data_IF_685389557028
#
_entry.id   IF_685389557028
#
_cell.length_a   1.000
_cell.length_b   1.000
_cell.length_c   1.000
_cell.angle_alpha   90.00
_cell.angle_beta   90.00
_cell.angle_gamma   90.00
#
_symmetry.space_group_name_H-M   'P 1'
#
loop_
_entity.id
_entity.type
_entity.pdbx_description
1 polymer ?
#
# COMPACT_ATOMS: atom_id res chain seq x y z
N UNK A 1 -16.32 -22.91 22.44
CA UNK A 1 -15.02 -22.30 21.88
C UNK A 1 -14.48 -21.78 23.00
N UNK A 2 -13.29 -22.02 23.18
CA UNK A 2 -12.39 -21.86 24.11
C UNK A 2 -11.71 -20.12 24.02
N UNK A 3 -11.33 -19.43 24.89
CA UNK A 3 -10.84 -18.08 25.64
C UNK A 3 -9.59 -17.97 23.83
N UNK A 4 -9.11 -19.16 23.79
CA UNK A 4 -7.41 -19.34 23.12
C UNK A 4 -8.08 -19.31 21.52
N UNK A 5 -9.18 -20.31 21.30
CA UNK A 5 -9.56 -20.58 20.03
C UNK A 5 -10.15 -19.39 19.82
N UNK A 6 -10.72 -18.71 20.54
CA UNK A 6 -11.48 -17.21 20.23
C UNK A 6 -9.80 -16.20 19.65
N UNK A 7 -9.15 -16.17 20.32
CA UNK A 7 -8.29 -15.11 20.20
C UNK A 7 -7.03 -15.58 19.13
N UNK A 8 -7.43 -17.34 18.70
CA UNK A 8 -6.33 -17.54 17.51
C UNK A 8 -7.31 -17.19 16.13
N UNK A 9 -8.55 -17.42 16.26
CA UNK A 9 -9.33 -16.82 14.87
C UNK A 9 -9.54 -15.47 14.98
N UNK A 10 -9.42 -14.72 16.22
CA UNK A 10 -9.30 -12.71 15.87
C UNK A 10 -8.08 -12.52 15.46
N UNK A 11 -7.18 -13.47 15.21
CA UNK A 11 -5.35 -12.88 14.79
C UNK A 11 -5.34 -13.52 13.44
N UNK A 12 -5.89 -14.43 13.09
CA UNK A 12 -5.61 -15.14 11.80
C UNK A 12 -6.53 -14.18 10.95
N UNK A 13 -7.96 -13.31 11.56
CA UNK A 13 -8.54 -12.35 10.82
C UNK A 13 -7.89 -11.26 10.71
N UNK A 14 -7.36 -11.03 11.27
CA UNK A 14 -7.09 -9.70 11.51
C UNK A 14 -5.79 -9.82 10.80
N UNK A 15 -4.39 -10.97 11.15
CA UNK A 15 -3.74 -11.19 10.01
C UNK A 15 -4.00 -10.85 8.39
N UNK A 16 -4.94 -11.53 8.16
CA UNK A 16 -5.37 -11.77 6.73
C UNK A 16 -5.36 -10.42 6.26
N UNK A 17 -6.34 -9.58 6.88
CA UNK A 17 -6.50 -7.72 6.72
C UNK A 17 -5.20 -7.54 6.64
N UNK A 18 -4.40 -7.17 7.09
CA UNK A 18 -2.77 -6.59 7.21
C UNK A 18 -2.20 -7.24 6.60
N UNK A 19 -2.25 -8.38 5.59
CA UNK A 19 -1.94 -9.06 4.74
C UNK A 19 -2.19 -8.30 3.37
N UNK A 20 -3.82 -7.79 3.35
CA UNK A 20 -4.72 -7.86 2.16
C UNK A 20 -4.24 -6.60 1.67
N UNK A 21 -3.94 -5.52 3.17
CA UNK A 21 -3.85 -4.44 2.74
C UNK A 21 -2.33 -3.89 2.46
N UNK A 22 -1.38 -4.61 2.67
CA UNK A 22 0.07 -4.57 2.31
C UNK A 22 -0.37 -5.08 0.78
N UNK A 23 -0.95 -5.80 0.16
CA UNK A 23 -1.15 -6.49 -1.46
C UNK A 23 -1.42 -5.16 -1.87
N UNK A 24 -3.03 -4.89 -1.28
CA UNK A 24 -3.06 -3.31 -1.95
C UNK A 24 -1.99 -2.33 -2.13
N UNK A 25 -1.28 -2.23 -1.43
CA UNK A 25 0.15 -0.92 -0.69
C UNK A 25 0.48 -1.12 -2.03
N UNK A 26 1.18 -2.55 -2.49
CA UNK A 26 2.38 -2.79 -3.42
C UNK A 26 1.84 -2.54 -4.64
N UNK A 27 0.31 -2.86 -4.96
CA UNK A 27 -0.10 -2.94 -6.38
C UNK A 27 -0.11 -1.47 -7.14
N UNK A 28 -0.79 -0.88 -5.84
CA UNK A 28 -1.05 0.78 -6.23
C UNK A 28 0.56 1.58 -6.00
N UNK A 29 1.69 1.26 -5.89
CA UNK A 29 3.12 1.40 -5.29
C UNK A 29 3.29 1.18 -7.29
N UNK A 30 2.82 0.38 -7.58
CA UNK A 30 3.13 0.01 -9.43
C UNK A 30 2.63 1.00 -10.64
N UNK A 31 1.60 1.69 -10.00
CA UNK A 31 1.66 2.82 -10.96
C UNK A 31 2.33 3.78 -10.84
N UNK A 32 3.05 4.23 -10.01
CA UNK A 32 4.14 5.33 -9.53
C UNK A 32 3.13 6.79 -9.74
N UNK A 33 4.04 7.40 -10.56
CA UNK A 33 3.29 8.58 -10.24
C UNK A 33 2.16 9.26 -11.23
N UNK A 34 1.73 8.11 -11.93
CA UNK A 34 0.90 8.07 -12.90
C UNK A 34 -0.53 7.81 -12.23
N UNK A 35 -0.75 6.45 -11.25
CA UNK A 35 -1.64 6.37 -10.50
C UNK A 35 -2.24 4.79 -11.05
N UNK A 36 -2.86 4.24 -10.47
CA UNK A 36 -3.31 3.00 -10.88
C UNK A 36 -5.07 2.94 -10.33
N UNK A 37 -5.83 2.19 -11.74
CA UNK A 37 -7.25 2.34 -11.40
C UNK A 37 -7.33 0.95 -10.26
N UNK A 38 -9.23 1.70 -9.69
CA UNK A 38 -9.63 0.62 -8.84
C UNK A 38 -9.74 -0.66 -9.82
N UNK A 39 -10.36 -0.62 -10.88
CA UNK A 39 -10.28 -2.06 -11.62
C UNK A 39 -8.42 -2.99 -11.67
N UNK A 40 -7.86 -2.10 -11.84
CA UNK A 40 -6.94 -2.85 -11.98
C UNK A 40 -6.06 -3.49 -10.41
N UNK A 41 -6.28 -2.88 -9.38
CA UNK A 41 -5.93 -2.99 -8.12
C UNK A 41 -6.95 -4.22 -7.95
N UNK A 42 -8.43 -4.42 -8.08
CA UNK A 42 -8.98 -5.59 -8.22
C UNK A 42 -8.11 -6.62 -9.11
N UNK A 43 -8.11 -6.80 -10.21
CA UNK A 43 -7.35 -7.73 -11.19
C UNK A 43 -6.22 -8.07 -10.80
N UNK A 44 -5.23 -7.63 -10.13
CA UNK A 44 -3.97 -7.86 -9.75
C UNK A 44 -3.52 -8.69 -8.31
N UNK A 45 -4.84 -8.03 -6.94
CA UNK A 45 -4.75 -8.56 -5.76
C UNK A 45 -5.79 -9.61 -5.64
N UNK A 46 -6.79 -10.04 -6.94
CA UNK A 46 -7.65 -10.83 -6.46
C UNK A 46 -8.83 -10.67 -5.91
N UNK A 47 -8.51 -9.91 -5.12
CA UNK A 47 -9.82 -9.12 -4.33
C UNK A 47 -11.07 -8.90 -5.10
N UNK A 48 -12.10 -8.80 -4.32
CA UNK A 48 -13.77 -8.97 -5.00
C UNK A 48 -13.52 -7.28 -5.02
N UNK A 49 -14.27 -6.25 -5.44
CA UNK A 49 -14.71 -5.33 -5.70
C UNK A 49 -15.13 -4.36 -4.80
N UNK A 50 -15.69 -4.69 -3.72
CA UNK A 50 -16.52 -3.87 -2.48
C UNK A 50 -15.19 -4.13 -1.55
N UNK A 51 -14.58 -5.19 -1.27
CA UNK A 51 -13.60 -5.17 -0.40
C UNK A 51 -12.53 -4.62 -0.91
N UNK A 52 -11.91 -4.21 -1.90
CA UNK A 52 -11.24 -3.69 -2.50
C UNK A 52 -10.90 -1.83 -2.46
N UNK A 53 -12.22 -1.55 -2.59
CA UNK A 53 -12.90 -0.23 -2.40
C UNK A 53 -12.73 -0.15 -1.32
N UNK A 54 -13.35 -0.57 -0.39
CA UNK A 54 -12.91 -0.46 1.38
C UNK A 54 -11.55 -0.06 1.71
N UNK A 55 -11.01 -1.26 1.43
CA UNK A 55 -9.21 -1.04 1.82
C UNK A 55 -8.87 0.42 1.36
N UNK A 56 -9.09 0.66 0.21
CA UNK A 56 -8.17 1.70 -0.35
C UNK A 56 -8.84 3.04 0.25
N UNK A 57 -10.57 3.00 0.33
CA UNK A 57 -10.77 3.95 1.18
C UNK A 57 -10.15 4.12 2.92
N UNK A 58 -10.22 3.22 3.55
CA UNK A 58 -9.70 2.99 4.77
C UNK A 58 -7.81 3.64 4.56
N UNK A 59 -7.41 2.99 3.57
CA UNK A 59 -6.54 3.48 3.15
C UNK A 59 -5.69 4.81 2.73
N UNK A 60 -6.82 5.35 2.43
CA UNK A 60 -6.87 7.44 2.14
C UNK A 60 -6.89 8.20 3.49
N UNK A 61 -8.11 7.01 3.88
CA UNK A 61 -8.48 7.64 5.50
C UNK A 61 -6.93 8.08 6.29
N UNK A 62 -6.10 7.02 6.26
CA UNK A 62 -4.82 6.90 7.14
C UNK A 62 -3.71 7.64 6.35
N UNK A 63 -3.77 8.20 4.89
CA UNK A 63 -2.61 8.79 4.45
C UNK A 63 -2.12 7.82 4.18
N UNK A 64 -2.04 6.55 3.54
CA UNK A 64 -1.16 5.70 2.76
C UNK A 64 -1.44 5.84 1.46
N UNK A 65 -2.50 6.44 1.41
CA UNK A 65 -3.22 5.99 -0.20
C UNK A 65 -3.30 8.12 -0.68
N UNK A 66 -3.31 7.78 -2.06
CA UNK A 66 -4.16 9.63 -2.11
C UNK A 66 -5.03 8.67 -3.09
N UNK A 67 -5.84 9.73 -4.04
CA UNK A 67 -6.95 9.63 -4.66
C UNK A 67 -6.96 10.77 -5.76
N UNK A 68 -6.17 10.57 -6.85
CA UNK A 68 -6.37 11.73 -7.59
C UNK A 68 -8.08 12.63 -8.24
N UNK A 69 -8.34 13.26 -7.50
CA UNK A 69 -9.94 13.83 -8.23
C UNK A 69 -9.81 13.68 -9.34
N UNK A 70 -9.29 14.29 -10.20
CA UNK A 70 -9.66 14.55 -11.66
C UNK A 70 -9.79 13.03 -12.37
N UNK A 71 -8.16 12.05 -12.31
CA UNK A 71 -8.56 10.60 -13.18
C UNK A 71 -9.50 9.90 -11.86
N UNK A 72 -9.43 10.12 -10.83
CA UNK A 72 -9.52 8.66 -9.84
C UNK A 72 -8.66 7.70 -9.42
N UNK A 73 -7.56 7.94 -9.70
CA UNK A 73 -6.59 7.06 -9.59
C UNK A 73 -5.88 7.04 -8.19
N UNK A 74 -5.21 6.27 -8.49
CA UNK A 74 -4.51 6.10 -6.73
C UNK A 74 -3.04 6.12 -7.00
N UNK A 75 -3.03 6.54 -5.78
CA UNK A 75 -1.32 6.98 -5.68
C UNK A 75 -1.09 6.39 -4.26
N UNK A 76 0.22 6.45 -3.72
CA UNK A 76 1.35 5.85 -2.80
C UNK A 76 0.78 7.47 -2.13
N UNK A 77 0.48 6.98 -0.80
CA UNK A 77 0.06 8.39 -0.11
C UNK A 77 1.39 9.41 1.21
N UNK A 78 1.17 10.63 1.30
CA UNK A 78 2.29 11.27 1.94
C UNK A 78 2.58 10.21 3.18
N UNK A 79 1.98 9.54 4.34
CA UNK A 79 2.17 8.48 5.10
C UNK A 79 3.29 7.57 4.58
N UNK A 80 3.47 6.76 3.82
CA UNK A 80 4.23 5.72 3.17
C UNK A 80 5.37 6.37 2.93
N UNK A 81 5.61 7.71 2.16
CA UNK A 81 6.78 8.38 2.31
C UNK A 81 7.53 8.49 3.39
N UNK A 82 6.46 8.99 4.80
CA UNK A 82 6.84 9.38 5.69
C UNK A 82 7.59 7.59 6.74
N UNK A 83 6.77 6.71 6.45
CA UNK A 83 7.28 5.49 6.91
C UNK A 83 8.58 5.62 6.12
N UNK A 84 8.75 5.52 5.29
CA UNK A 84 10.32 5.59 4.38
C UNK A 84 11.02 6.17 4.85
N UNK A 85 10.91 7.21 5.03
CA UNK A 85 12.12 7.99 5.88
C UNK A 85 12.61 7.45 7.34
N UNK A 86 11.86 6.73 7.75
CA UNK A 86 12.40 6.32 9.19
C UNK A 86 12.93 4.83 9.06
N UNK A 87 13.18 4.34 7.81
CA UNK A 87 13.77 3.85 7.01
C UNK A 87 15.29 4.07 6.74
N UNK A 88 15.53 5.37 6.28
CA UNK A 88 16.56 6.09 5.39
C UNK A 88 17.23 6.05 6.63
N UNK A 89 17.01 6.33 7.86
CA UNK A 89 17.49 7.19 9.18
C UNK A 89 18.26 5.57 9.25
N UNK A 90 17.98 4.68 9.17
CA UNK A 90 18.81 2.92 9.43
C UNK A 90 19.33 2.94 8.34
N UNK A 91 19.66 3.23 6.83
CA UNK A 91 20.18 2.54 5.90
C UNK A 91 20.30 4.37 4.78
N UNK A 92 21.76 4.85 5.02
CA UNK A 92 21.59 6.14 3.94
C UNK A 92 20.82 6.09 2.65
N UNK A 93 19.97 7.36 2.44
CA UNK A 93 19.62 6.87 1.16
C UNK A 93 20.05 6.99 0.05
N UNK A 94 21.27 7.60 0.11
CA UNK A 94 22.44 7.98 -0.59
C UNK A 94 22.67 6.24 -1.38
N UNK A 95 23.06 5.67 -0.69
CA UNK A 95 23.36 4.03 -1.00
C UNK A 95 22.67 3.23 -1.86
N UNK A 96 21.22 3.76 -1.65
CA UNK A 96 20.14 3.11 -2.40
C UNK A 96 19.96 3.31 -3.23
N UNK A 97 19.54 5.07 -2.96
CA UNK A 97 18.73 5.93 -4.41
C UNK A 97 20.21 6.04 -5.62
N UNK A 98 21.38 6.27 -5.12
CA UNK A 98 22.28 6.51 -6.11
C UNK A 98 22.20 5.66 -7.57
N UNK A 99 22.55 4.16 -7.36
CA UNK A 99 22.53 3.82 -8.71
C UNK A 99 21.19 4.35 -9.52
N UNK A 100 20.01 4.40 -8.69
CA UNK A 100 18.77 4.74 -9.85
C UNK A 100 18.99 6.44 -9.81
N UNK A 101 19.49 6.83 -9.55
CA UNK A 101 19.88 9.03 -9.92
C UNK A 101 20.59 8.50 -11.01
N UNK A 102 21.74 8.05 -11.27
CA UNK A 102 22.54 7.76 -12.04
C UNK A 102 22.08 7.00 -13.69
N UNK A 103 21.16 6.06 -13.16
CA UNK A 103 20.33 5.85 -14.71
C UNK A 103 19.26 6.63 -14.90
N UNK A 104 18.40 7.69 -14.48
CA UNK A 104 17.96 8.45 -14.54
C UNK A 104 18.59 9.74 -15.05
N UNK A 105 19.86 10.16 -14.97
CA UNK A 105 20.58 10.76 -15.52
C UNK A 105 20.94 10.46 -16.92
N UNK A 106 21.58 9.14 -17.08
CA UNK A 106 21.64 8.79 -18.43
C UNK A 106 20.73 8.58 -19.22
#
# INVERSE_FOLDING_TARGET
MTSAEEDKAGATAGAQSVRRALAVLRVVATGQERGIRLTDVVTQTGLNRPTTHRMLRVLVEEGAVEQDPATRRYLIGGEVSLLGLARSARFPIRAIAEPHLRHLSE
#
